data_IF_933466662195
#
_entry.id   IF_933466662195
#
_cell.length_a   1.000
_cell.length_b   1.000
_cell.length_c   1.000
_cell.angle_alpha   90.00
_cell.angle_beta   90.00
_cell.angle_gamma   90.00
#
_symmetry.space_group_name_H-M   'P 1'
#
loop_
_entity.id
_entity.type
_entity.pdbx_description
1 polymer ?
#
# COMPACT_ATOMS: atom_id res chain seq x y z
N UNK A 1 14.72 20.83 -8.13
CA UNK A 1 14.64 20.51 -9.28
C UNK A 1 14.05 18.45 -9.44
N UNK A 2 13.14 18.48 -10.41
CA UNK A 2 12.37 17.31 -10.34
C UNK A 2 13.70 16.29 -11.11
N UNK A 3 13.72 14.95 -10.20
CA UNK A 3 14.67 13.55 -10.69
C UNK A 3 13.60 13.05 -11.87
N UNK A 4 15.06 13.12 -12.92
CA UNK A 4 14.60 12.96 -14.43
C UNK A 4 14.04 11.37 -14.16
N UNK A 5 13.17 10.93 -15.18
CA UNK A 5 12.18 9.99 -14.91
C UNK A 5 13.50 8.57 -15.72
N UNK A 6 13.67 7.61 -15.04
CA UNK A 6 14.34 6.08 -15.70
C UNK A 6 13.98 6.00 -16.58
N UNK A 7 12.60 5.45 -16.84
CA UNK A 7 11.85 5.23 -17.73
C UNK A 7 10.99 6.04 -18.60
N UNK A 8 11.21 5.82 -20.06
CA UNK A 8 10.80 7.33 -20.84
C UNK A 8 9.53 7.24 -21.56
N UNK A 9 9.04 5.98 -21.84
CA UNK A 9 7.79 5.68 -22.07
C UNK A 9 7.16 4.61 -21.03
N UNK A 10 5.64 4.70 -21.30
CA UNK A 10 4.81 3.76 -20.33
C UNK A 10 5.22 2.25 -20.50
N UNK A 11 5.38 2.30 -21.88
CA UNK A 11 5.38 0.70 -22.39
C UNK A 11 6.63 -0.40 -21.93
N UNK A 12 7.73 0.90 -21.83
CA UNK A 12 9.05 0.34 -21.37
C UNK A 12 8.83 0.22 -20.26
N UNK A 13 8.50 0.72 -19.14
CA UNK A 13 7.62 0.45 -17.89
C UNK A 13 7.33 -0.87 -17.97
N UNK A 14 6.67 -1.09 -18.20
CA UNK A 14 5.16 -2.40 -18.49
C UNK A 14 6.52 -3.78 -19.01
N UNK A 15 6.89 -3.17 -20.24
CA UNK A 15 7.77 -4.78 -20.46
C UNK A 15 8.69 -4.78 -19.52
N UNK A 16 9.48 -3.82 -18.41
CA UNK A 16 10.31 -4.31 -17.71
C UNK A 16 9.27 -4.54 -16.12
N UNK A 17 8.23 -4.82 -15.57
CA UNK A 17 7.25 -5.03 -14.85
C UNK A 17 7.18 -6.38 -15.41
N UNK A 18 6.41 -6.59 -16.29
CA UNK A 18 6.10 -8.05 -17.13
C UNK A 18 7.56 -9.43 -16.97
N UNK A 19 8.44 -8.82 -17.44
CA UNK A 19 9.56 -9.51 -17.06
C UNK A 19 10.15 -10.06 -15.78
N UNK A 20 9.64 -8.88 -14.78
CA UNK A 20 9.79 -9.55 -13.37
C UNK A 20 9.02 -10.30 -12.81
N UNK A 21 7.56 -10.22 -13.09
CA UNK A 21 6.58 -11.20 -13.11
C UNK A 21 7.38 -12.66 -13.62
N UNK A 22 7.46 -12.36 -14.83
CA UNK A 22 7.40 -14.12 -15.87
C UNK A 22 8.45 -15.14 -15.16
N UNK A 23 9.69 -13.72 -14.94
CA UNK A 23 11.18 -14.66 -13.90
C UNK A 23 10.64 -15.34 -12.52
N UNK A 24 9.92 -14.68 -12.09
CA UNK A 24 9.26 -14.88 -10.79
C UNK A 24 8.78 -15.98 -10.76
N UNK A 25 7.50 -16.37 -11.76
CA UNK A 25 6.67 -16.97 -12.03
C UNK A 25 7.95 -18.31 -12.41
N UNK A 26 8.48 -18.38 -12.98
CA UNK A 26 9.48 -19.22 -13.57
C UNK A 26 10.55 -19.78 -12.53
N UNK A 27 10.93 -19.10 -11.54
CA UNK A 27 11.60 -19.52 -10.56
C UNK A 27 10.67 -19.65 -9.06
N UNK A 28 9.35 -19.63 -9.21
CA UNK A 28 8.88 -19.77 -7.52
C UNK A 28 9.40 -18.62 -7.09
N UNK A 29 9.69 -17.63 -7.02
CA UNK A 29 10.53 -16.60 -6.24
C UNK A 29 9.18 -15.67 -5.71
N UNK A 30 8.81 -15.42 -5.01
CA UNK A 30 7.82 -14.65 -4.03
C UNK A 30 8.25 -13.15 -4.82
N UNK A 31 6.76 -12.91 -5.58
CA UNK A 31 6.28 -11.50 -5.55
C UNK A 31 6.77 -10.55 -4.63
N UNK A 32 7.78 -9.38 -4.66
CA UNK A 32 7.56 -8.12 -3.11
C UNK A 32 7.47 -7.07 -4.36
N UNK A 33 7.11 -5.38 -3.95
CA UNK A 33 7.56 -4.37 -3.72
C UNK A 33 9.08 -3.78 -3.90
N UNK A 34 9.68 -4.72 -3.46
CA UNK A 34 11.14 -4.36 -3.46
C UNK A 34 11.64 -5.07 -4.14
N UNK A 35 11.63 -6.31 -4.26
CA UNK A 35 11.50 -7.05 -6.06
C UNK A 35 11.68 -6.49 -7.60
N UNK A 36 10.52 -5.97 -7.20
CA UNK A 36 10.17 -4.74 -8.14
C UNK A 36 10.86 -4.35 -8.52
N UNK A 37 10.92 -2.80 -7.32
CA UNK A 37 11.84 -1.92 -7.72
C UNK A 37 13.50 -2.30 -7.61
N UNK A 38 13.38 -3.24 -7.36
CA UNK A 38 15.52 -3.88 -7.84
C UNK A 38 15.42 -4.48 -9.01
N UNK A 39 14.33 -4.92 -10.00
CA UNK A 39 14.74 -5.39 -11.00
C UNK A 39 14.17 -4.16 -12.24
N UNK A 40 13.21 -3.12 -11.90
CA UNK A 40 13.29 -1.65 -12.17
C UNK A 40 14.64 -1.34 -11.78
N UNK A 41 15.72 -1.12 -11.42
CA UNK A 41 17.14 -0.31 -11.09
C UNK A 41 16.62 0.57 -10.29
N UNK A 42 15.68 0.61 -9.59
CA UNK A 42 15.03 1.59 -8.84
C UNK A 42 14.65 1.63 -7.21
N UNK A 43 14.61 2.80 -6.00
CA UNK A 43 13.93 2.75 -5.22
C UNK A 43 12.50 2.47 -4.96
N UNK A 44 11.96 1.74 -3.88
CA UNK A 44 10.83 2.20 -3.76
C UNK A 44 9.96 2.95 -3.78
N UNK A 45 10.69 4.25 -3.21
CA UNK A 45 10.13 5.58 -2.94
C UNK A 45 9.90 5.80 -4.27
N UNK A 46 10.85 5.70 -5.61
CA UNK A 46 10.60 6.05 -6.99
C UNK A 46 9.84 5.37 -7.37
N UNK A 47 9.77 4.33 -7.40
CA UNK A 47 8.61 3.38 -8.02
C UNK A 47 6.88 3.80 -7.57
N UNK A 48 6.84 4.25 -6.33
CA UNK A 48 5.50 4.94 -5.14
C UNK A 48 5.66 6.25 -6.60
N UNK A 49 6.88 6.93 -6.36
CA UNK A 49 6.40 8.19 -7.18
C UNK A 49 5.93 8.57 -8.59
N UNK A 50 6.06 7.37 -9.49
CA UNK A 50 5.35 6.76 -10.79
C UNK A 50 3.83 6.65 -10.62
N UNK A 51 3.17 6.98 -9.43
CA UNK A 51 2.33 6.73 -9.28
C UNK A 51 1.12 7.58 -9.24
N UNK A 52 1.92 8.65 -9.43
CA UNK A 52 1.37 10.26 -9.30
C UNK A 52 2.04 10.56 -10.40
N UNK A 53 2.12 10.34 -11.18
CA UNK A 53 2.36 10.87 -13.37
C UNK A 53 1.57 10.14 -13.82
N UNK A 54 0.70 10.62 -15.02
CA UNK A 54 -0.29 10.48 -15.80
C UNK A 54 0.20 9.53 -16.76
N UNK A 55 -0.35 8.55 -17.24
CA UNK A 55 0.13 7.37 -18.06
C UNK A 55 1.29 6.16 -17.03
N UNK A 56 1.80 6.51 -16.31
CA UNK A 56 2.36 5.50 -15.52
C UNK A 56 1.65 5.13 -14.56
N UNK A 57 0.54 5.95 -13.75
CA UNK A 57 0.36 5.50 -12.56
C UNK A 57 -0.31 4.20 -12.74
N UNK A 58 -1.37 3.45 -13.87
CA UNK A 58 -1.47 2.50 -13.72
C UNK A 58 -1.02 1.35 -14.07
N UNK A 59 0.55 1.20 -14.72
CA UNK A 59 0.84 0.31 -14.96
C UNK A 59 1.41 -0.25 -13.26
N UNK A 60 1.89 0.92 -12.54
CA UNK A 60 2.53 0.50 -11.18
C UNK A 60 1.18 0.47 -10.17
N UNK A 61 -0.04 0.86 -10.52
CA UNK A 61 -1.22 0.34 -9.46
C UNK A 61 -1.39 -1.03 -10.00
N UNK A 62 -1.23 -1.73 -10.68
CA UNK A 62 -1.66 -3.33 -11.66
C UNK A 62 -0.53 -3.90 -11.03
N UNK A 63 0.17 -3.55 -11.12
CA UNK A 63 1.61 -4.23 -10.35
C UNK A 63 1.52 -4.71 -9.31
N UNK A 64 1.23 -3.40 -8.52
CA UNK A 64 0.67 -3.65 -6.88
C UNK A 64 -0.13 -4.39 -6.27
N UNK A 65 -1.32 -4.41 -7.18
CA UNK A 65 -2.04 -5.36 -7.21
C UNK A 65 -2.13 -6.43 -7.49
N UNK A 66 -1.30 -7.39 -8.39
CA UNK A 66 -0.95 -8.27 -8.68
C UNK A 66 0.17 -9.26 -7.70
N UNK A 67 1.12 -8.13 -6.87
CA UNK A 67 1.92 -8.62 -5.79
C UNK A 67 0.73 -8.44 -4.53
N UNK A 68 0.04 -7.57 -4.35
CA UNK A 68 -1.42 -7.69 -3.19
C UNK A 68 -1.92 -9.34 -3.08
N UNK A 69 -2.30 -9.34 -4.32
CA UNK A 69 -2.74 -10.74 -4.52
C UNK A 69 -1.85 -12.25 -4.43
N UNK A 70 -0.78 -11.77 -4.53
CA UNK A 70 0.07 -13.06 -4.32
C UNK A 70 0.42 -13.20 -2.57
N UNK A 71 0.33 -12.24 -1.98
CA UNK A 71 0.18 -12.27 -0.26
C UNK A 71 -1.11 -12.65 0.05
N UNK A 72 -1.94 -12.22 -0.56
CA UNK A 72 -3.48 -12.86 0.12
C UNK A 72 -3.71 -14.21 -0.40
N UNK A 73 -3.47 -14.64 -1.63
CA UNK A 73 -3.56 -16.28 -2.06
C UNK A 73 -2.90 -16.78 -0.79
N UNK A 74 -1.29 -17.01 -0.93
CA UNK A 74 -0.70 -17.16 0.10
C UNK A 74 -1.07 -17.30 1.80
N UNK A 75 -1.65 -15.95 2.30
CA UNK A 75 -2.12 -15.90 3.18
C UNK A 75 -3.46 -17.28 3.53
N UNK A 76 -4.18 -16.87 2.24
CA UNK A 76 -5.45 -18.14 2.27
C UNK A 76 -4.73 -19.19 2.05
N UNK A 77 -3.42 -19.44 1.59
CA UNK A 77 -2.84 -21.17 1.77
C UNK A 77 -2.37 -21.77 2.98
N UNK A 78 -1.75 -20.89 3.74
CA UNK A 78 -0.98 -21.24 4.97
C UNK A 78 -1.36 -20.21 6.03
N UNK A 79 -2.07 -19.14 5.93
CA UNK A 79 -2.22 -18.39 6.95
C UNK A 79 -0.80 -17.98 7.95
N UNK A 80 -0.14 -16.47 8.16
CA UNK A 80 1.03 -16.11 8.42
C UNK A 80 0.51 -14.87 8.74
N UNK A 81 1.76 -14.24 10.13
CA UNK A 81 1.72 -12.98 10.40
C UNK A 81 2.25 -12.17 9.52
N UNK A 82 3.38 -12.81 8.73
CA UNK A 82 3.98 -11.92 7.65
C UNK A 82 3.15 -11.86 6.89
N UNK A 83 2.66 -12.88 6.27
CA UNK A 83 1.61 -11.87 4.91
C UNK A 83 0.68 -11.46 5.41
N UNK A 84 0.03 -11.16 6.66
CA UNK A 84 -0.61 -10.11 6.86
C UNK A 84 -0.29 -8.70 7.50
N UNK A 85 0.92 -8.90 7.97
CA UNK A 85 2.25 -7.35 8.07
C UNK A 85 2.69 -6.69 6.80
N UNK A 86 2.66 -7.77 5.37
CA UNK A 86 2.57 -7.12 4.75
C UNK A 86 1.26 -6.72 3.87
N UNK A 87 0.10 -7.06 3.62
CA UNK A 87 -1.19 -6.56 3.39
C UNK A 87 -1.42 -5.35 4.20
N UNK A 88 -1.33 -5.64 5.29
CA UNK A 88 -1.29 -4.24 6.03
C UNK A 88 -0.69 -2.68 5.19
N UNK A 89 0.38 -2.96 5.12
CA UNK A 89 1.00 -2.37 3.96
C UNK A 89 1.09 -1.94 2.88
N UNK A 90 -0.20 -2.99 2.27
CA UNK A 90 -1.30 -2.38 1.17
C UNK A 90 -2.41 -1.50 1.59
N UNK A 91 -2.44 -1.65 2.91
CA UNK A 91 -3.50 -0.65 3.21
C UNK A 91 -4.73 -1.30 4.38
N UNK A 92 -4.68 -2.73 4.31
CA UNK A 92 -5.50 -3.27 4.62
C UNK A 92 -5.72 -3.17 6.35
N UNK A 93 -6.79 -3.02 6.84
CA UNK A 93 -7.33 -2.82 8.49
C UNK A 93 -8.20 -3.40 9.27
N UNK A 94 -7.62 -4.28 10.47
CA UNK A 94 -8.45 -4.74 10.93
C UNK A 94 -9.62 -3.87 11.04
N UNK A 95 -11.01 -4.89 11.30
CA UNK A 95 -12.48 -3.96 11.52
C UNK A 95 -12.30 -3.98 12.69
N UNK A 96 -11.91 -3.03 13.90
CA UNK A 96 -12.60 -3.45 15.23
C UNK A 96 -13.61 -2.46 15.23
N UNK A 97 -14.90 -3.45 16.10
CA UNK A 97 -15.84 -2.88 16.19
C UNK A 97 -16.27 -2.63 17.92
N UNK A 98 -16.65 -0.90 17.81
CA UNK A 98 -16.40 -0.22 19.11
C UNK A 98 -17.80 0.17 19.03
N UNK A 99 -18.71 -0.77 19.99
CA UNK A 99 -19.93 -0.12 20.47
C UNK A 99 -19.77 0.78 21.32
N UNK A 100 -19.88 2.14 20.51
CA UNK A 100 -20.01 3.34 21.55
C UNK A 100 -21.32 3.78 22.17
N UNK A 101 -21.64 2.60 23.08
CA UNK A 101 -22.57 3.25 24.01
C UNK A 101 -22.51 4.76 24.43
N UNK A 102 -23.12 5.68 23.91
CA UNK A 102 -23.35 7.46 24.19
C UNK A 102 -24.14 7.22 25.41
N UNK A 103 -24.05 7.13 26.39
CA UNK A 103 -24.97 7.16 27.36
C UNK A 103 -24.92 9.05 27.90
N UNK A 104 -26.00 9.33 26.87
CA UNK A 104 -26.20 10.96 26.47
C UNK A 104 -26.41 11.75 27.92
N UNK A 105 -25.22 12.03 28.03
CA UNK A 105 -25.87 13.98 28.92
C UNK A 105 -23.90 13.92 29.48
N UNK A 106 -23.16 13.25 29.78
CA UNK A 106 -22.10 14.28 30.60
C UNK A 106 -21.05 14.43 29.40
N UNK A 107 -21.30 13.99 28.45
CA UNK A 107 -20.09 14.51 27.01
C UNK A 107 -19.67 15.60 26.82
N UNK A 108 -20.94 16.85 26.70
CA UNK A 108 -21.14 18.15 25.96
C UNK A 108 -20.57 18.42 26.88
N UNK A 109 -21.05 18.59 28.23
CA UNK A 109 -20.95 19.87 28.94
C UNK A 109 -19.61 19.66 29.78
N UNK A 110 -18.78 18.33 29.75
CA UNK A 110 -17.62 18.58 30.14
C UNK A 110 -16.47 19.03 28.77
N UNK A 111 -16.80 18.79 27.51
CA UNK A 111 -16.05 19.37 26.49
C UNK A 111 -15.92 21.00 26.78
N UNK A 112 -17.87 21.69 26.75
CA UNK A 112 -17.85 22.89 26.63
C UNK A 112 -17.03 23.56 27.83
N UNK A 113 -17.15 22.97 28.92
CA UNK A 113 -16.00 23.47 30.38
C UNK A 113 -14.79 23.25 29.80
N UNK A 114 -14.21 22.76 28.99
CA UNK A 114 -12.70 22.30 28.57
C UNK A 114 -12.70 22.98 27.99
N UNK A 115 -13.58 23.64 26.61
CA UNK A 115 -13.54 24.58 25.81
C UNK A 115 -13.43 25.99 26.69
N UNK A 116 -14.71 26.07 27.23
CA UNK A 116 -14.80 27.61 28.17
C UNK A 116 -13.87 28.13 28.94
N UNK A 117 -12.76 27.36 29.20
CA UNK A 117 -11.36 27.68 29.84
C UNK A 117 -12.21 28.85 31.10
N UNK A 118 -12.63 27.46 32.46
CA UNK A 118 -13.04 27.92 33.47
C UNK A 118 -13.11 29.40 33.89
N UNK A 119 -14.02 30.26 33.69
CA UNK A 119 -14.27 31.38 34.73
C UNK A 119 -15.64 31.28 35.26
N UNK A 120 -15.66 31.27 36.76
CA UNK A 120 -16.60 31.46 37.71
C UNK A 120 -16.18 32.91 38.17
#
# INVERSE_FOLDING_TARGET
MGRKLKFRSVKALQEKVDAYFEECEKTGEPLTVTGLALALDTSRETLLNYQKRDGYGDVVRRAKMKIENAYEKRLIARGNGGDVFALKNFGWKDKSERAVEVTGDLSLEAKLKEMMGEKF
#
